data_IF_698497338714
#
_entry.id   IF_698497338714
#
_cell.length_a   1.000
_cell.length_b   1.000
_cell.length_c   1.000
_cell.angle_alpha   90.00
_cell.angle_beta   90.00
_cell.angle_gamma   90.00
#
_symmetry.space_group_name_H-M   'P 1'
#
loop_
_entity.id
_entity.type
_entity.pdbx_description
1 polymer ?
#
# COMPACT_ATOMS: atom_id res chain seq x y z
N UNK A 1 27.86 -0.28 -0.30
CA UNK A 1 26.37 0.13 -0.59
C UNK A 1 25.41 -0.02 0.86
N UNK A 2 25.86 -0.79 1.54
CA UNK A 2 25.17 -0.72 3.47
C UNK A 2 25.13 0.71 3.63
N UNK A 3 25.86 1.83 3.61
CA UNK A 3 26.13 3.07 3.77
C UNK A 3 25.28 3.49 2.77
N UNK A 4 24.96 3.35 1.34
CA UNK A 4 23.90 4.06 0.75
C UNK A 4 22.13 3.69 1.39
N UNK A 5 22.07 2.32 1.91
CA UNK A 5 21.00 1.80 2.74
C UNK A 5 20.97 2.74 3.97
N UNK A 6 21.26 2.68 4.55
CA UNK A 6 21.09 3.53 6.00
C UNK A 6 20.91 5.19 5.61
N UNK A 7 21.34 5.50 4.71
CA UNK A 7 21.35 6.92 4.33
C UNK A 7 20.00 7.14 3.39
N UNK A 8 19.47 6.32 2.90
CA UNK A 8 17.91 5.99 2.02
C UNK A 8 17.20 5.45 3.32
N UNK A 9 17.53 4.86 4.31
CA UNK A 9 16.15 4.43 5.40
C UNK A 9 16.06 5.70 6.15
N UNK A 10 17.16 6.62 6.58
CA UNK A 10 17.19 7.78 7.30
C UNK A 10 16.48 8.80 7.29
N UNK A 11 16.90 8.66 5.55
CA UNK A 11 16.11 10.39 4.91
C UNK A 11 15.04 9.32 4.54
N UNK A 12 14.46 8.35 4.15
CA UNK A 12 12.84 8.25 3.91
C UNK A 12 11.80 8.11 5.49
N UNK A 13 12.49 7.89 6.52
CA UNK A 13 12.32 8.04 7.44
C UNK A 13 11.75 9.08 8.48
N UNK A 14 13.12 10.39 8.21
CA UNK A 14 12.59 11.80 8.47
C UNK A 14 12.16 12.86 7.57
N UNK A 15 11.85 12.26 6.64
CA UNK A 15 11.35 12.95 5.16
C UNK A 15 12.40 14.08 5.17
N UNK A 16 13.70 13.94 5.69
CA UNK A 16 14.57 15.79 5.73
C UNK A 16 14.41 16.33 4.24
N UNK A 17 14.94 15.49 3.25
CA UNK A 17 14.00 15.79 1.99
C UNK A 17 13.33 15.14 1.41
N UNK A 18 12.82 16.08 0.14
CA UNK A 18 11.42 15.54 -0.70
C UNK A 18 12.25 14.14 -1.50
N UNK A 19 10.83 13.40 -2.01
CA UNK A 19 11.11 11.51 -2.46
C UNK A 19 11.47 11.85 -3.62
N UNK A 20 11.84 12.88 -4.55
CA UNK A 20 12.75 13.32 -5.68
C UNK A 20 13.61 13.15 -5.50
N UNK A 21 13.81 14.25 -4.62
CA UNK A 21 15.72 15.04 -4.69
C UNK A 21 16.48 13.91 -3.85
N UNK A 22 15.65 12.96 -2.70
CA UNK A 22 16.47 11.82 -1.91
C UNK A 22 16.44 10.59 -3.46
N UNK A 23 15.75 10.68 -4.41
CA UNK A 23 16.17 9.60 -4.95
C UNK A 23 17.47 9.87 -6.16
N UNK A 24 17.42 11.30 -6.51
CA UNK A 24 18.33 11.88 -7.18
C UNK A 24 19.74 11.58 -6.48
N UNK A 25 19.95 12.08 -5.37
CA UNK A 25 21.18 11.92 -4.62
C UNK A 25 21.31 10.25 -4.17
N UNK A 26 20.54 9.59 -3.78
CA UNK A 26 20.51 8.18 -3.81
C UNK A 26 21.08 7.52 -5.28
N UNK A 27 20.61 7.88 -6.65
CA UNK A 27 21.16 7.60 -7.49
C UNK A 27 22.75 7.84 -7.60
N UNK A 28 23.01 9.66 -7.47
CA UNK A 28 24.39 9.90 -7.66
C UNK A 28 25.26 9.08 -6.81
N UNK A 29 24.93 8.81 -5.41
CA UNK A 29 25.81 8.48 -4.74
C UNK A 29 26.11 7.02 -4.96
N UNK A 30 24.92 6.05 -5.49
CA UNK A 30 25.62 4.64 -6.35
C UNK A 30 25.90 5.02 -7.68
N UNK A 31 25.97 5.71 -8.49
CA UNK A 31 26.86 6.07 -9.63
C UNK A 31 28.51 6.03 -9.03
N UNK A 32 28.52 7.54 -7.81
CA UNK A 32 29.42 7.31 -7.81
C UNK A 32 30.85 6.40 -6.59
N UNK A 33 29.87 6.09 -5.58
CA UNK A 33 30.45 5.36 -4.51
C UNK A 33 30.22 3.74 -5.43
N UNK A 34 29.70 3.36 -5.70
CA UNK A 34 29.74 1.73 -6.29
C UNK A 34 30.35 1.96 -7.32
N UNK A 35 30.26 3.00 -8.71
CA UNK A 35 31.07 2.79 -9.51
C UNK A 35 32.80 2.76 -9.43
N UNK A 36 33.12 3.67 -7.51
CA UNK A 36 34.29 3.23 -7.51
C UNK A 36 34.93 2.37 -6.39
N UNK A 37 33.84 1.26 -6.06
CA UNK A 37 33.62 0.29 -5.42
C UNK A 37 34.61 -0.72 -6.39
N UNK A 38 35.40 -1.73 -5.47
CA UNK A 38 35.88 -2.92 -6.25
C UNK A 38 34.66 -4.20 -6.56
N UNK A 39 34.43 -4.77 -7.87
CA UNK A 39 33.11 -5.68 -8.00
C UNK A 39 33.91 -6.98 -7.02
N UNK A 40 32.89 -7.53 -6.28
CA UNK A 40 33.32 -8.92 -6.00
C UNK A 40 33.59 -9.86 -6.84
N UNK A 41 33.17 -10.26 -8.28
CA UNK A 41 33.01 -10.79 -8.96
C UNK A 41 34.57 -11.29 -9.54
N UNK A 42 35.02 -9.76 -9.82
CA UNK A 42 36.15 -9.43 -10.96
C UNK A 42 37.26 -8.78 -10.05
N UNK A 43 36.93 -8.52 -9.17
CA UNK A 43 38.60 -7.70 -8.27
C UNK A 43 38.64 -6.49 -9.03
N UNK A 44 37.91 -5.93 -10.05
CA UNK A 44 38.26 -4.79 -10.88
C UNK A 44 37.13 -3.89 -10.57
N UNK A 45 37.31 -2.03 -10.17
CA UNK A 45 36.32 -1.20 -9.93
C UNK A 45 34.84 -1.79 -11.10
N UNK A 46 33.91 -1.13 -10.47
CA UNK A 46 32.85 -0.96 -11.69
C UNK A 46 32.25 0.01 -12.65
N UNK A 47 32.94 1.10 -12.26
CA UNK A 47 32.69 2.21 -13.43
C UNK A 47 31.66 2.55 -12.69
N UNK A 48 31.82 4.18 -13.10
CA UNK A 48 30.90 4.82 -12.98
C UNK A 48 29.13 5.08 -13.90
N UNK A 49 29.46 4.67 -14.75
CA UNK A 49 28.66 4.06 -15.48
C UNK A 49 27.97 3.11 -15.28
N UNK A 50 28.47 1.98 -14.69
CA UNK A 50 28.02 1.01 -14.25
C UNK A 50 27.51 1.05 -12.95
N UNK A 51 27.76 1.65 -11.93
CA UNK A 51 27.19 2.78 -10.80
C UNK A 51 25.72 3.30 -10.81
N UNK A 52 25.76 4.17 -12.14
CA UNK A 52 24.61 5.02 -12.63
C UNK A 52 23.57 3.94 -13.40
N UNK A 53 23.86 2.73 -14.09
CA UNK A 53 23.22 1.99 -14.47
C UNK A 53 22.35 0.93 -13.63
N UNK A 54 23.12 0.75 -12.59
CA UNK A 54 22.50 0.07 -10.86
C UNK A 54 21.18 1.14 -10.53
N UNK A 55 21.83 2.39 -10.43
CA UNK A 55 20.95 3.08 -9.67
C UNK A 55 19.61 3.68 -10.91
N UNK A 56 19.19 3.36 -11.65
CA UNK A 56 18.24 3.49 -12.95
C UNK A 56 17.28 2.20 -13.15
N UNK A 57 17.92 0.84 -12.81
CA UNK A 57 17.55 -0.07 -13.15
C UNK A 57 16.40 -0.45 -12.26
N UNK A 58 15.82 0.00 -11.47
CA UNK A 58 14.50 0.13 -11.22
C UNK A 58 13.27 0.53 -12.19
N UNK A 59 13.93 1.90 -12.58
CA UNK A 59 12.81 2.62 -13.24
C UNK A 59 12.35 2.35 -14.89
N UNK A 60 13.37 0.95 -14.79
CA UNK A 60 12.83 0.00 -15.91
C UNK A 60 12.28 -1.08 -15.84
N UNK A 61 11.37 -1.37 -14.67
CA UNK A 61 10.70 -2.78 -14.16
C UNK A 61 9.34 -2.28 -14.97
N UNK A 62 8.57 -3.36 -14.93
CA UNK A 62 7.36 -3.98 -15.50
C UNK A 62 6.35 -3.18 -14.26
N UNK A 63 7.18 -3.51 -12.66
CA UNK A 63 6.38 -3.05 -11.81
C UNK A 63 6.55 -1.33 -11.42
N UNK A 64 7.78 -0.55 -11.83
CA UNK A 64 7.50 0.63 -11.92
C UNK A 64 6.58 1.09 -13.18
N UNK A 65 5.99 0.60 -14.45
CA UNK A 65 5.41 1.09 -15.09
C UNK A 65 4.26 0.80 -14.54
N UNK A 66 3.49 -0.48 -13.94
CA UNK A 66 2.21 -0.14 -13.23
C UNK A 66 2.37 0.95 -12.05
N UNK A 67 2.87 0.59 -11.11
CA UNK A 67 2.89 2.01 -10.54
C UNK A 67 2.48 3.41 -10.84
N UNK A 68 2.92 3.60 -12.39
CA UNK A 68 2.74 4.88 -12.86
C UNK A 68 1.48 4.97 -13.35
N UNK A 69 1.29 4.19 -14.13
CA UNK A 69 0.24 3.61 -14.86
C UNK A 69 -1.14 3.82 -13.56
N UNK A 70 -1.24 2.86 -12.33
CA UNK A 70 -2.23 3.12 -11.54
C UNK A 70 -2.17 4.70 -10.78
N UNK A 71 -1.68 5.59 -10.67
CA UNK A 71 -1.59 7.02 -10.67
C UNK A 71 -2.21 7.95 -11.55
N UNK A 72 -1.68 7.26 -12.76
CA UNK A 72 -2.89 8.07 -13.58
C UNK A 72 -4.39 7.50 -13.34
N UNK A 73 -4.53 6.02 -12.95
CA UNK A 73 -5.80 5.75 -13.00
C UNK A 73 -6.77 6.38 -11.77
N UNK A 74 -6.21 6.32 -10.82
CA UNK A 74 -6.05 7.11 -9.85
C UNK A 74 -6.81 8.37 -10.19
N UNK A 75 -5.98 9.31 -10.80
CA UNK A 75 -6.56 10.34 -11.01
C UNK A 75 -7.27 10.62 -12.24
N UNK A 76 -7.60 9.98 -12.90
CA UNK A 76 -8.71 9.54 -13.98
C UNK A 76 -10.32 9.47 -13.46
N UNK A 77 -9.89 8.61 -11.74
CA UNK A 77 -11.18 8.67 -10.85
C UNK A 77 -11.81 9.60 -10.36
N UNK A 78 -10.45 10.73 -9.67
CA UNK A 78 -10.85 12.15 -8.43
C UNK A 78 -11.30 12.65 -9.71
N UNK A 79 -10.58 12.85 -11.55
CA UNK A 79 -10.79 13.69 -12.45
C UNK A 79 -12.74 13.18 -13.18
N UNK A 80 -12.99 12.68 -12.63
CA UNK A 80 -14.19 12.15 -13.43
C UNK A 80 -15.26 12.38 -12.22
N UNK A 81 -14.42 12.28 -10.83
CA UNK A 81 -15.58 12.20 -10.01
C UNK A 81 -16.47 10.95 -9.81
N UNK A 82 -16.10 9.59 -10.32
CA UNK A 82 -16.50 8.30 -10.28
C UNK A 82 -16.09 7.82 -9.07
N UNK A 83 -15.08 8.04 -8.51
CA UNK A 83 -14.49 7.55 -6.93
C UNK A 83 -15.73 7.82 -5.48
N UNK A 84 -15.94 9.90 -6.08
CA UNK A 84 -16.89 10.21 -5.14
C UNK A 84 -18.16 9.36 -5.22
N UNK A 85 -19.05 9.08 -6.37
CA UNK A 85 -19.85 8.97 -6.41
C UNK A 85 -20.46 7.28 -5.85
N UNK A 86 -19.14 6.48 -6.70
CA UNK A 86 -19.10 4.76 -5.78
C UNK A 86 -19.09 5.44 -3.76
N UNK A 87 -18.75 5.97 -3.75
CA UNK A 87 -18.96 6.32 -2.17
C UNK A 87 -19.99 6.51 -1.88
N UNK A 88 -20.67 8.06 -2.21
CA UNK A 88 -21.75 8.01 -1.95
C UNK A 88 -23.06 7.08 -2.29
N UNK A 89 -22.69 6.31 -3.58
CA UNK A 89 -23.86 5.43 -3.79
C UNK A 89 -24.18 4.00 -2.16
N UNK A 90 -22.84 3.86 -2.26
CA UNK A 90 -22.72 2.98 -1.11
C UNK A 90 -23.21 3.28 0.46
N UNK A 91 -22.77 4.66 0.98
CA UNK A 91 -23.19 5.43 1.92
C UNK A 91 -24.55 5.88 1.80
N UNK A 92 -25.51 5.75 0.55
CA UNK A 92 -27.20 6.04 0.89
C UNK A 92 -27.39 5.40 1.09
N UNK A 93 -27.13 3.87 0.95
CA UNK A 93 -28.10 2.83 1.00
C UNK A 93 -27.72 2.02 2.76
N UNK A 94 -26.95 2.34 3.32
CA UNK A 94 -26.75 2.25 4.76
C UNK A 94 -27.26 2.49 5.57
N UNK A 95 -28.23 3.59 5.77
CA UNK A 95 -28.97 4.27 6.57
C UNK A 95 -28.45 5.42 7.25
N UNK A 96 -29.04 5.93 8.64
CA UNK A 96 -28.81 6.97 9.75
C UNK A 96 -27.79 6.90 10.87
N UNK A 97 -27.99 5.44 11.01
CA UNK A 97 -27.55 5.00 12.73
C UNK A 97 -25.98 4.72 12.52
N UNK A 98 -25.05 5.88 13.21
CA UNK A 98 -23.94 5.92 13.49
C UNK A 98 -22.87 4.56 13.09
N UNK A 99 -23.49 3.15 13.65
CA UNK A 99 -22.66 2.20 13.54
C UNK A 99 -23.09 1.88 11.75
N UNK A 100 -23.80 2.11 11.12
CA UNK A 100 -23.96 1.25 9.62
C UNK A 100 -23.33 2.62 8.93
N UNK A 101 -23.17 4.33 9.28
CA UNK A 101 -21.97 4.98 8.68
C UNK A 101 -20.61 4.39 8.93
N UNK A 102 -20.44 3.74 9.70
CA UNK A 102 -19.16 3.14 10.17
C UNK A 102 -18.87 1.77 8.82
N UNK A 103 -19.43 1.19 9.09
CA UNK A 103 -19.68 -0.36 8.35
C UNK A 103 -19.66 0.75 6.83
N UNK A 104 -20.75 1.45 6.30
CA UNK A 104 -20.52 2.35 5.11
C UNK A 104 -18.70 2.83 5.15
N UNK A 105 -18.43 3.34 5.44
CA UNK A 105 -17.23 3.91 5.15
C UNK A 105 -15.92 2.99 4.96
N UNK A 106 -16.07 1.64 5.91
CA UNK A 106 -15.29 0.44 5.68
C UNK A 106 -16.10 -0.47 4.28
N UNK A 107 -17.04 -0.54 3.92
CA UNK A 107 -17.35 -0.67 2.58
C UNK A 107 -16.88 0.03 1.58
N UNK A 108 -16.72 1.36 1.57
CA UNK A 108 -16.44 2.56 0.94
C UNK A 108 -14.81 1.96 0.50
N UNK A 109 -14.11 1.91 1.50
CA UNK A 109 -12.90 1.30 1.65
C UNK A 109 -12.40 0.80 0.79
N UNK A 110 -12.95 -0.50 0.93
CA UNK A 110 -13.20 -2.15 0.61
C UNK A 110 -13.45 -1.51 -0.92
N UNK A 111 -14.67 -1.10 -1.69
CA UNK A 111 -14.80 -1.27 -2.88
C UNK A 111 -14.23 -0.18 -3.33
N UNK A 112 -13.23 0.96 -2.81
CA UNK A 112 -12.29 2.12 -3.71
C UNK A 112 -11.39 1.53 -4.10
N UNK A 113 -10.73 0.09 -2.90
CA UNK A 113 -9.78 -0.06 -2.85
C UNK A 113 -9.44 -1.35 -4.25
N UNK A 114 -10.58 -1.98 -5.27
CA UNK A 114 -10.42 -2.79 -6.36
C UNK A 114 -10.44 -1.05 -7.66
N UNK A 115 -10.83 -0.09 -7.55
CA UNK A 115 -10.62 0.69 -8.29
C UNK A 115 -9.68 1.81 -8.40
N UNK A 116 -9.43 2.18 -7.14
CA UNK A 116 -8.32 3.15 -7.17
C UNK A 116 -7.09 2.71 -6.72
N UNK A 117 -5.91 2.65 -7.40
CA UNK A 117 -4.97 1.71 -6.69
C UNK A 117 -3.91 2.85 -6.28
N UNK A 118 -4.83 3.89 -5.34
CA UNK A 118 -3.93 4.68 -4.61
C UNK A 118 -4.39 5.08 -3.32
N UNK A 119 -3.38 4.75 -2.47
CA UNK A 119 -4.17 4.39 -0.56
C UNK A 119 -4.52 6.27 -0.43
N UNK A 120 -4.00 7.32 -0.98
CA UNK A 120 -3.55 8.44 -0.68
C UNK A 120 -4.89 9.18 -1.60
N UNK A 121 -5.39 8.70 -2.72
CA UNK A 121 -6.26 9.46 -3.88
C UNK A 121 -7.77 8.62 -2.92
N UNK A 122 -7.74 7.30 -2.57
CA UNK A 122 -8.91 6.81 -1.80
C UNK A 122 -9.38 7.72 -0.82
N UNK A 123 -8.35 8.13 0.32
CA UNK A 123 -8.28 8.93 1.76
C UNK A 123 -8.90 10.23 1.12
N UNK A 124 -8.58 10.89 0.53
CA UNK A 124 -8.67 12.38 -0.04
C UNK A 124 -9.78 12.70 -0.96
N UNK A 125 -10.75 11.70 -1.67
CA UNK A 125 -12.07 11.13 -1.83
C UNK A 125 -12.91 11.17 -0.65
N UNK A 126 -12.40 10.07 0.27
CA UNK A 126 -13.49 9.59 1.41
C UNK A 126 -13.75 10.84 2.49
N UNK A 127 -12.26 11.65 3.22
CA UNK A 127 -12.55 12.41 3.63
C UNK A 127 -13.34 13.93 3.19
N UNK A 128 -13.64 14.29 2.42
CA UNK A 128 -14.42 15.57 2.00
C UNK A 128 -16.03 15.32 2.16
N UNK A 129 -16.17 13.83 2.10
CA UNK A 129 -17.44 13.12 2.18
C UNK A 129 -17.81 13.42 3.25
N UNK A 130 -17.05 12.61 4.02
CA UNK A 130 -17.17 12.24 5.45
C UNK A 130 -17.63 13.32 6.26
N UNK A 131 -16.41 14.65 6.13
CA UNK A 131 -16.50 16.24 6.82
C UNK A 131 -18.17 16.17 6.43
N UNK A 132 -18.47 16.21 5.25
CA UNK A 132 -19.52 16.74 4.37
C UNK A 132 -20.95 16.36 5.68
N UNK A 133 -20.53 14.95 5.70
CA UNK A 133 -21.86 14.24 6.34
C UNK A 133 -21.37 15.02 7.81
N UNK A 134 -20.85 14.81 8.68
CA UNK A 134 -20.62 15.36 9.99
C UNK A 134 -20.78 16.51 10.10
N UNK A 135 -20.73 17.54 9.36
CA UNK A 135 -21.21 18.97 9.14
C UNK A 135 -22.71 19.11 8.80
N UNK A 136 -23.52 17.84 8.17
CA UNK A 136 -24.73 18.03 7.57
C UNK A 136 -25.44 17.50 8.74
N UNK A 137 -25.16 16.40 10.24
CA UNK A 137 -25.28 15.75 10.86
C UNK A 137 -25.05 17.12 11.87
N UNK A 138 -24.86 18.30 12.41
CA UNK A 138 -24.42 19.14 13.14
C UNK A 138 -23.93 19.01 13.97
N UNK A 139 -22.93 17.23 13.93
CA UNK A 139 -21.87 17.53 14.76
C UNK A 139 -20.76 18.45 15.07
N UNK A 140 -20.42 18.25 15.99
CA UNK A 140 -18.96 18.92 16.31
C UNK A 140 -17.79 18.16 15.56
N UNK A 141 -16.76 19.09 15.15
CA UNK A 141 -15.21 18.52 14.19
C UNK A 141 -14.87 18.10 15.59
N UNK A 142 -14.80 18.23 16.82
CA UNK A 142 -13.86 17.58 17.88
C UNK A 142 -15.11 16.60 18.71
N UNK A 143 -15.72 16.17 18.00
CA UNK A 143 -16.56 15.10 18.88
C UNK A 143 -15.81 13.91 18.38
N UNK A 144 -15.93 12.49 19.19
CA UNK A 144 -15.93 11.15 19.31
C UNK A 144 -16.18 10.41 17.88
N UNK A 145 -17.53 11.13 17.69
CA UNK A 145 -18.08 10.18 16.16
C UNK A 145 -17.08 10.86 15.28
N UNK A 146 -16.36 12.07 14.97
CA UNK A 146 -16.02 12.63 14.03
C UNK A 146 -14.65 12.26 13.78
N UNK A 147 -13.86 11.87 14.98
CA UNK A 147 -12.83 11.42 14.89
C UNK A 147 -12.50 9.94 15.17
N UNK A 148 -13.50 9.38 15.32
CA UNK A 148 -13.87 7.63 14.88
C UNK A 148 -14.25 7.39 13.40
N UNK A 149 -14.87 8.20 12.43
CA UNK A 149 -15.33 7.91 11.48
C UNK A 149 -13.99 8.28 10.39
N UNK A 150 -13.28 9.40 10.67
CA UNK A 150 -12.41 9.79 10.25
C UNK A 150 -10.84 9.12 10.35
N UNK A 151 -10.92 8.22 11.53
CA UNK A 151 -9.59 7.54 11.68
C UNK A 151 -10.33 6.07 11.15
N UNK A 152 -11.37 5.69 10.86
CA UNK A 152 -11.38 4.36 10.11
C UNK A 152 -11.42 5.10 8.82
N UNK A 153 -11.60 5.79 8.15
CA UNK A 153 -11.55 6.02 7.02
C UNK A 153 -9.99 5.81 6.25
N UNK A 154 -9.10 6.50 7.72
CA UNK A 154 -7.59 5.96 7.14
C UNK A 154 -7.40 4.77 7.64
N UNK A 155 -7.88 4.10 8.76
CA UNK A 155 -7.01 2.23 8.49
C UNK A 155 -7.93 1.79 8.13
N UNK A 156 -9.29 1.84 7.43
CA UNK A 156 -9.64 0.87 6.68
C UNK A 156 -9.14 0.90 4.97
N UNK A 157 -8.31 1.77 4.71
CA UNK A 157 -7.23 1.90 3.62
C UNK A 157 -6.25 1.31 3.88
N UNK A 158 -5.65 1.24 5.11
CA UNK A 158 -3.74 0.68 5.38
C UNK A 158 -4.63 -1.01 5.34
N UNK A 159 -5.76 -1.46 5.89
CA UNK A 159 -5.91 -2.75 5.72
C UNK A 159 -6.38 -3.24 4.68
N UNK A 160 -7.00 -2.57 3.66
CA UNK A 160 -6.95 -3.30 1.96
C UNK A 160 -6.04 -3.09 1.24
N UNK A 161 -5.01 -2.09 1.66
CA UNK A 161 -3.66 -2.34 1.41
C UNK A 161 -2.92 -3.52 1.13
N UNK A 162 -3.51 -4.40 2.64
CA UNK A 162 -3.19 -6.08 1.86
C UNK A 162 -3.96 -6.84 1.54
N UNK A 163 -5.28 -6.61 1.30
CA UNK A 163 -6.27 -6.97 0.48
C UNK A 163 -6.25 -7.78 -1.00
N UNK A 164 -5.24 -6.17 -1.40
CA UNK A 164 -5.57 -6.02 -2.82
C UNK A 164 -4.23 -6.06 -3.70
N UNK A 165 -3.99 -6.85 -4.53
CA UNK A 165 -2.58 -6.86 -4.75
C UNK A 165 -2.51 -5.45 -5.19
N UNK A 166 -3.05 -4.54 -6.41
CA UNK A 166 -2.76 -3.47 -7.15
C UNK A 166 -2.96 -2.05 -6.05
N UNK A 167 -3.74 -2.25 -5.09
CA UNK A 167 -4.30 -1.06 -4.20
C UNK A 167 -3.28 -0.50 -3.55
N UNK A 168 -2.13 -0.37 -3.26
CA UNK A 168 -0.73 0.19 -2.68
C UNK A 168 0.67 -0.01 -3.43
N UNK A 169 1.21 0.76 -3.80
CA UNK A 169 2.82 0.57 -4.57
C UNK A 169 4.06 -0.23 -3.65
N UNK A 170 3.44 -0.47 -2.45
CA UNK A 170 4.40 -1.22 -1.79
C UNK A 170 4.23 -2.51 -1.85
N UNK A 171 2.74 -3.28 -2.27
CA UNK A 171 2.59 -4.49 -2.80
C UNK A 171 3.22 -4.86 -3.94
N UNK A 172 3.29 -4.32 -5.29
CA UNK A 172 3.99 -4.19 -6.41
C UNK A 172 6.19 -4.10 -5.78
N UNK A 173 6.60 -3.77 -5.06
CA UNK A 173 7.65 -3.46 -4.56
C UNK A 173 8.51 -5.22 -4.10
N UNK A 174 7.03 -5.79 -3.36
CA UNK A 174 7.74 -7.24 -2.62
C UNK A 174 7.05 -7.84 -3.80
N UNK A 175 6.61 -7.74 -4.94
CA UNK A 175 6.18 -8.59 -5.94
C UNK A 175 7.36 -8.27 -6.87
N UNK A 176 8.05 -7.41 -7.32
CA UNK A 176 9.04 -7.18 -8.48
C UNK A 176 10.00 -7.90 -7.26
N UNK A 177 10.52 -7.69 -6.59
CA UNK A 177 11.68 -9.00 -5.81
C UNK A 177 11.51 -9.83 -6.12
N UNK A 178 10.06 -10.47 -5.85
CA UNK A 178 10.09 -11.78 -5.67
C UNK A 178 9.67 -12.60 -6.96
N UNK A 179 9.82 -11.80 -8.02
CA UNK A 179 9.90 -12.16 -9.59
C UNK A 179 11.36 -11.51 -9.56
N UNK A 180 11.88 -10.80 -9.31
CA UNK A 180 13.57 -10.84 -9.85
C UNK A 180 14.81 -11.60 -8.63
N UNK A 181 14.36 -12.00 -7.61
CA UNK A 181 15.23 -12.88 -7.05
C UNK A 181 14.62 -14.40 -7.17
N UNK A 182 13.38 -14.37 -7.05
CA UNK A 182 12.78 -16.34 -6.92
C UNK A 182 12.46 -17.08 -8.22
N UNK A 183 11.97 -15.88 -9.25
CA UNK A 183 11.82 -16.20 -10.63
C UNK A 183 10.16 -16.80 -10.48
N UNK A 184 9.16 -16.13 -9.51
CA UNK A 184 8.13 -16.12 -9.64
C UNK A 184 7.08 -14.84 -9.56
N UNK A 185 6.12 -15.24 -10.59
CA UNK A 185 4.92 -13.82 -10.94
C UNK A 185 4.11 -14.50 -9.88
N UNK A 186 3.68 -13.74 -8.70
CA UNK A 186 2.39 -13.98 -8.29
C UNK A 186 1.21 -13.03 -8.90
N UNK A 187 0.07 -13.52 -9.86
CA UNK A 187 -1.20 -13.43 -9.84
C UNK A 187 -1.66 -12.19 -9.06
N UNK A 188 -2.71 -11.44 -10.04
CA UNK A 188 -3.62 -10.79 -8.81
C UNK A 188 -4.74 -11.76 -7.71
N UNK A 189 -5.11 -12.58 -8.70
CA UNK A 189 -6.36 -13.76 -7.85
C UNK A 189 -5.48 -14.30 -6.67
N UNK A 190 -4.36 -15.11 -6.92
CA UNK A 190 -3.24 -15.36 -5.93
C UNK A 190 -2.71 -14.81 -4.75
N UNK A 191 -2.80 -13.27 -4.77
CA UNK A 191 -2.43 -12.60 -4.06
C UNK A 191 -3.68 -12.43 -3.45
N UNK A 192 -4.99 -11.92 -4.20
CA UNK A 192 -6.18 -12.10 -3.09
C UNK A 192 -6.63 -13.05 -2.35
N UNK A 193 -6.14 -14.19 -3.05
CA UNK A 193 -7.22 -15.76 -1.93
C UNK A 193 -6.07 -15.31 -1.15
N UNK A 194 -4.60 -15.12 -0.52
CA UNK A 194 -3.65 -15.39 0.34
C UNK A 194 -4.26 -14.04 0.96
N UNK A 195 -4.60 -12.89 0.73
CA UNK A 195 -4.25 -11.87 1.59
C UNK A 195 -5.88 -11.59 2.00
N UNK A 196 -6.93 -11.63 1.21
CA UNK A 196 -8.12 -10.93 1.29
C UNK A 196 -9.25 -11.68 2.63
N UNK A 197 -8.57 -12.91 3.15
CA UNK A 197 -8.78 -12.96 4.49
C UNK A 197 -8.43 -12.62 5.90
N UNK A 198 -7.41 -12.14 5.79
CA UNK A 198 -6.95 -11.28 6.33
C UNK A 198 -7.33 -9.71 6.65
N UNK A 199 -8.02 -9.35 5.08
CA UNK A 199 -8.54 -8.12 5.21
C UNK A 199 -9.67 -7.71 5.84
N UNK A 200 -10.31 -8.91 4.90
CA UNK A 200 -11.89 -9.16 5.89
C UNK A 200 -11.99 -9.44 7.44
N UNK A 201 -10.99 -10.00 8.33
CA UNK A 201 -11.00 -10.08 9.27
C UNK A 201 -10.49 -8.93 10.26
N UNK A 202 -9.48 -8.06 9.61
CA UNK A 202 -9.20 -6.89 10.00
C UNK A 202 -10.14 -5.93 10.12
N UNK A 203 -11.06 -6.26 9.12
CA UNK A 203 -12.16 -4.90 8.94
C UNK A 203 -12.94 -5.02 10.04
N UNK A 204 -13.55 -6.62 10.22
CA UNK A 204 -14.53 -6.42 11.61
C UNK A 204 -13.72 -6.08 12.84
N UNK A 205 -12.27 -6.71 12.94
CA UNK A 205 -11.49 -5.75 14.40
C UNK A 205 -11.16 -4.34 13.98
N UNK A 206 -11.14 -3.57 12.96
CA UNK A 206 -11.76 -2.15 12.56
C UNK A 206 -12.80 -1.87 13.26
N UNK A 207 -14.06 -2.70 12.91
CA UNK A 207 -15.50 -1.96 13.44
C UNK A 207 -15.45 -2.14 14.78
N UNK A 208 -15.28 -3.00 15.40
CA UNK A 208 -15.35 -3.10 16.95
C UNK A 208 -13.78 -2.50 17.92
N UNK A 209 -13.20 -2.13 17.26
CA UNK A 209 -12.41 -1.70 17.70
C UNK A 209 -12.84 -0.13 18.15
N UNK A 210 -12.82 0.40 17.14
CA UNK A 210 -13.82 1.91 17.07
C UNK A 210 -14.62 2.53 17.82
N UNK A 211 -15.66 0.89 17.60
CA UNK A 211 -17.16 1.18 18.35
C UNK A 211 -17.07 0.95 19.95
N UNK A 212 -15.86 0.33 20.24
CA UNK A 212 -15.55 -0.06 21.50
C UNK A 212 -14.78 1.39 22.22
N UNK A 213 -13.70 1.75 21.26
CA UNK A 213 -12.68 2.95 21.81
C UNK A 213 -13.23 4.00 21.72
N UNK A 214 -14.26 4.08 20.87
CA UNK A 214 -14.50 5.79 20.38
C UNK A 214 -16.25 5.71 19.98
N UNK A 215 -16.98 4.84 20.96
CA UNK A 215 -18.10 5.05 21.27
C UNK A 215 -18.90 5.93 20.47
N UNK A 216 -19.83 6.12 19.31
CA UNK A 216 -21.08 7.81 19.26
C UNK A 216 -21.24 8.29 19.88
N UNK A 217 -21.64 9.43 20.32
CA UNK A 217 -22.63 10.38 20.88
C UNK A 217 -23.82 10.51 20.81
N UNK A 218 -24.03 9.90 19.67
CA UNK A 218 -25.81 9.76 18.97
C UNK A 218 -25.95 8.61 18.32
N UNK A 219 -26.73 7.61 18.23
CA UNK A 219 -27.23 6.75 17.85
C UNK A 219 -27.67 6.87 16.82
N UNK A 220 -28.25 7.86 15.93
CA UNK A 220 -29.24 7.92 15.37
C UNK A 220 -28.93 9.55 14.90
N UNK A 221 -28.74 9.73 13.37
CA UNK A 221 -28.16 11.06 13.04
C UNK A 221 -29.56 11.11 12.02
N UNK A 222 -30.10 12.73 12.56
CA UNK A 222 -31.33 13.17 12.15
C UNK A 222 -31.17 13.65 10.35
N UNK A 223 -31.80 13.08 9.74
CA UNK A 223 -31.47 13.65 8.36
C UNK A 223 -30.23 13.32 7.44
N UNK A 224 -29.53 12.09 7.85
CA UNK A 224 -28.25 11.50 7.74
C UNK A 224 -28.53 10.96 6.26
N UNK A 225 -29.68 10.73 6.14
CA UNK A 225 -29.67 9.49 4.97
C UNK A 225 -30.16 10.39 3.93
N UNK A 226 -30.79 11.59 4.47
CA UNK A 226 -31.40 12.28 3.24
C UNK A 226 -30.05 13.14 2.65
N UNK A 227 -29.50 13.48 3.37
CA UNK A 227 -28.20 14.10 3.02
C UNK A 227 -27.39 13.56 2.27
N UNK A 228 -26.97 12.51 2.88
CA UNK A 228 -25.80 11.90 1.42
C UNK A 228 -26.85 11.56 0.07
N UNK A 229 -28.16 11.36 0.33
CA UNK A 229 -28.90 11.73 -1.25
C UNK A 229 -29.01 12.69 -1.50
N UNK A 230 -28.73 14.01 -0.87
CA UNK A 230 -28.83 15.33 -1.30
C UNK A 230 -27.35 15.24 -2.17
N UNK A 231 -26.41 14.96 -1.31
CA UNK A 231 -24.58 14.88 -2.09
C UNK A 231 -24.87 14.29 -2.94
N UNK A 232 -24.90 12.99 -3.24
CA UNK A 232 -25.52 12.01 -4.63
C UNK A 232 -26.22 12.98 -5.48
N UNK A 233 -27.24 13.73 -5.10
CA UNK A 233 -28.32 13.75 -6.37
C UNK A 233 -27.89 15.69 -7.18
N UNK A 234 -27.00 16.09 -6.00
CA UNK A 234 -26.47 16.84 -6.27
C UNK A 234 -25.19 17.22 -7.21
N UNK A 235 -24.35 15.48 -7.15
CA UNK A 235 -23.96 14.97 -8.76
C UNK A 235 -24.14 15.02 -9.78
N UNK A 236 -25.59 15.34 -9.91
CA UNK A 236 -26.63 14.73 -11.24
C UNK A 236 -26.67 14.32 -11.90
N UNK A 237 -26.59 13.54 -12.55
CA UNK A 237 -26.74 12.38 -13.57
C UNK A 237 -25.37 11.63 -14.01
N UNK A 238 -25.37 10.12 -13.82
CA UNK A 238 -24.15 9.47 -14.47
C UNK A 238 -23.26 10.24 -15.98
N UNK A 239 -21.70 11.18 -15.57
CA UNK A 239 -21.49 11.24 -16.78
C UNK A 239 -20.91 10.27 -18.09
N UNK A 240 -20.97 10.89 -18.74
CA UNK A 240 -20.41 9.60 -20.18
C UNK A 240 -18.80 9.28 -19.65
N UNK A 241 -18.19 10.24 -19.19
CA UNK A 241 -16.83 9.98 -18.97
C UNK A 241 -16.74 8.78 -17.88
N UNK A 242 -17.90 9.28 -16.89
CA UNK A 242 -17.79 7.88 -15.63
C UNK A 242 -18.08 6.72 -15.79
N UNK A 243 -18.74 6.62 -17.15
CA UNK A 243 -19.44 5.51 -17.47
C UNK A 243 -17.79 4.97 -18.21
N UNK A 244 -17.38 5.28 -19.10
CA UNK A 244 -16.14 5.03 -19.89
C UNK A 244 -15.18 4.90 -19.13
N UNK A 245 -14.94 5.00 -18.05
CA UNK A 245 -13.86 4.83 -17.21
C UNK A 245 -13.99 3.94 -16.12
N UNK A 246 -15.61 3.89 -15.79
CA UNK A 246 -16.29 2.38 -15.20
C UNK A 246 -16.25 1.29 -15.79
N UNK A 247 -16.58 1.08 -17.01
CA UNK A 247 -16.33 0.39 -18.03
C UNK A 247 -14.86 -0.34 -18.39
N UNK A 248 -13.93 0.63 -18.37
CA UNK A 248 -12.62 0.43 -18.21
C UNK A 248 -11.89 -0.19 -17.60
N UNK A 249 -12.57 0.35 -16.27
CA UNK A 249 -11.80 0.00 -14.63
C UNK A 249 -12.44 -1.46 -14.74
N UNK A 250 -13.92 -1.85 -15.15
CA UNK A 250 -14.71 -2.82 -14.63
C UNK A 250 -13.41 -3.93 -15.53
N UNK A 251 -13.55 -3.62 -16.87
CA UNK A 251 -12.55 -4.42 -18.25
C UNK A 251 -11.04 -5.06 -17.44
N UNK A 252 -10.59 -3.99 -16.63
CA UNK A 252 -9.32 -4.06 -15.95
C UNK A 252 -9.42 -5.38 -14.72
N UNK A 253 -10.14 -5.32 -13.71
CA UNK A 253 -10.48 -6.01 -12.68
C UNK A 253 -10.84 -7.18 -13.34
N UNK A 254 -11.43 -7.39 -14.32
CA UNK A 254 -11.75 -8.48 -15.36
C UNK A 254 -10.38 -9.48 -15.58
N UNK A 255 -9.74 -8.60 -16.38
CA UNK A 255 -8.43 -8.96 -16.94
C UNK A 255 -7.65 -9.84 -15.69
N UNK A 256 -7.58 -8.56 -14.65
CA UNK A 256 -6.42 -8.84 -13.37
C UNK A 256 -6.99 -10.45 -12.48
N UNK A 257 -8.35 -10.58 -12.45
CA UNK A 257 -8.46 -11.94 -11.83
C UNK A 257 -8.63 -13.02 -12.79
N UNK A 258 -8.60 -13.19 -13.71
CA UNK A 258 -8.41 -13.76 -14.96
C UNK A 258 -6.98 -14.13 -15.45
N UNK A 259 -5.83 -13.24 -15.21
CA UNK A 259 -4.74 -13.47 -15.76
C UNK A 259 -4.32 -15.00 -15.56
N UNK A 260 -3.82 -15.67 -16.56
CA UNK A 260 -3.10 -16.71 -16.02
C UNK A 260 -4.00 -17.93 -16.01
N UNK A 261 -5.30 -17.91 -16.57
CA UNK A 261 -6.55 -18.79 -16.02
C UNK A 261 -6.75 -18.31 -17.49
N UNK A 262 -7.30 -17.20 -17.89
CA UNK A 262 -8.18 -17.21 -19.03
C UNK A 262 -7.24 -16.64 -20.23
N UNK A 263 -5.81 -15.94 -20.13
CA UNK A 263 -5.31 -15.55 -20.63
C UNK A 263 -4.02 -14.93 -20.55
N UNK A 264 -2.82 -14.87 -21.08
CA UNK A 264 -1.57 -14.36 -20.93
C UNK A 264 -1.11 -12.85 -20.70
N UNK A 265 -2.00 -12.05 -20.41
CA UNK A 265 -2.35 -10.57 -20.46
C UNK A 265 -1.44 -10.47 -18.90
N UNK A 266 -0.52 -10.21 -18.64
CA UNK A 266 -0.09 -9.64 -17.42
C UNK A 266 -1.03 -8.02 -16.56
N UNK A 267 -0.70 -8.12 -15.43
CA UNK A 267 -1.91 -7.24 -14.89
C UNK A 267 -0.55 -5.79 -15.25
N UNK A 268 0.21 -5.40 -15.69
CA UNK A 268 1.30 -4.46 -16.00
C UNK A 268 0.69 -3.85 -17.45
N UNK A 269 1.07 -5.07 -18.02
CA UNK A 269 0.06 -4.49 -19.97
C UNK A 269 -0.75 -4.25 -19.39
N UNK A 270 -2.23 -4.70 -19.24
CA UNK A 270 -3.35 -4.45 -19.47
C UNK A 270 -3.68 -3.13 -18.70
N UNK A 271 -3.36 -2.69 -17.28
CA UNK A 271 -3.03 -1.43 -16.97
C UNK A 271 -2.48 -0.40 -17.91
N UNK A 272 -1.32 -0.29 -18.62
CA UNK A 272 -1.03 0.42 -19.76
C UNK A 272 -1.84 0.50 -20.66
N UNK A 273 -2.90 -0.38 -21.06
CA UNK A 273 -3.38 -0.27 -22.26
C UNK A 273 -4.49 0.47 -21.76
N UNK A 274 -4.80 0.23 -20.80
CA UNK A 274 -6.25 1.10 -20.13
C UNK A 274 -5.66 2.16 -19.88
N UNK A 275 -4.69 2.64 -19.52
CA UNK A 275 -4.29 4.09 -19.18
C UNK A 275 -4.38 4.40 -21.13
N UNK A 276 -3.67 3.85 -21.59
CA UNK A 276 -3.46 4.58 -23.10
C UNK A 276 -4.78 5.02 -23.57
N UNK A 277 -5.33 4.32 -23.15
CA UNK A 277 -7.42 3.99 -24.13
C UNK A 277 -7.62 5.57 -23.21
N UNK A 278 -7.54 5.62 -22.04
CA UNK A 278 -8.32 6.81 -21.12
C UNK A 278 -7.34 8.14 -21.93
N UNK A 279 -6.22 8.40 -21.90
CA UNK A 279 -5.92 9.67 -22.72
C UNK A 279 -6.10 9.70 -24.56
N UNK A 280 -6.75 8.70 -25.45
CA UNK A 280 -7.16 8.96 -26.70
C UNK A 280 -7.75 9.29 -26.81
N UNK A 281 -7.76 10.64 -27.70
CA UNK A 281 -8.85 11.45 -28.13
C UNK A 281 -9.94 10.57 -28.26
N UNK A 282 -11.11 11.52 -27.80
CA UNK A 282 -12.55 10.61 -28.18
C UNK A 282 -12.86 9.84 -27.34
N UNK A 283 -11.91 9.22 -27.57
CA UNK A 283 -12.28 7.51 -26.82
C UNK A 283 -11.95 8.29 -24.81
N UNK A 284 -10.96 8.63 -24.64
CA UNK A 284 -10.19 8.76 -23.68
C UNK A 284 -11.60 10.17 -22.23
N UNK A 285 -10.52 9.66 -21.63
CA UNK A 285 -11.36 10.75 -20.21
C UNK A 285 -10.44 11.58 -19.35
N UNK A 286 -9.34 11.81 -20.18
CA UNK A 286 -8.30 13.05 -19.52
C UNK A 286 -7.15 13.46 -20.53
N UNK A 287 -7.05 14.15 -20.65
CA UNK A 287 -5.62 14.74 -21.34
C UNK A 287 -4.26 14.70 -20.31
N UNK A 288 -2.95 15.06 -21.08
CA UNK A 288 -1.44 14.59 -20.45
C UNK A 288 -1.19 16.04 -19.48
N UNK A 289 -2.27 16.92 -20.50
CA UNK A 289 -1.70 19.01 -19.72
C UNK A 289 -2.83 18.65 -18.54
N UNK A 290 -3.69 18.09 -17.97
CA UNK A 290 -5.02 17.91 -17.56
C UNK A 290 -3.93 17.45 -15.92
N UNK A 291 -3.56 16.49 -16.00
CA UNK A 291 -3.20 14.69 -15.28
C UNK A 291 -1.97 15.24 -14.79
N UNK A 292 -0.71 15.35 -15.65
CA UNK A 292 0.39 15.08 -15.41
C UNK A 292 0.95 16.50 -14.15
N UNK A 293 0.36 17.18 -13.87
CA UNK A 293 0.43 17.89 -12.60
C UNK A 293 -0.11 17.19 -10.89
N UNK A 294 -1.15 16.35 -11.21
CA UNK A 294 -1.78 15.38 -9.92
C UNK A 294 -1.44 14.14 -9.44
N UNK A 295 -0.02 13.85 -10.70
CA UNK A 295 0.39 12.76 -10.59
C UNK A 295 1.46 12.86 -8.84
N UNK A 296 1.07 12.02 -7.93
CA UNK A 296 2.05 11.97 -7.59
C UNK A 296 3.91 11.58 -7.80
N UNK A 297 4.82 12.29 -8.61
CA UNK A 297 6.04 11.81 -8.83
C UNK A 297 6.99 11.42 -7.78
N UNK A 298 6.69 12.03 -6.55
CA UNK A 298 7.11 11.70 -5.56
C UNK A 298 7.66 10.19 -5.05
N UNK A 299 5.74 9.69 -4.92
CA UNK A 299 5.96 8.01 -5.12
C UNK A 299 6.49 7.53 -6.51
N UNK A 300 6.16 7.95 -7.50
CA UNK A 300 6.83 6.95 -8.63
C UNK A 300 8.30 6.57 -8.70
N UNK A 301 8.71 8.08 -8.38
CA UNK A 301 10.57 8.17 -8.55
C UNK A 301 11.00 7.43 -7.29
N UNK A 302 10.22 7.28 -6.04
CA UNK A 302 10.37 6.64 -4.54
C UNK A 302 10.74 5.03 -5.40
N UNK A 303 9.66 4.61 -5.69
CA UNK A 303 9.25 3.19 -6.32
C UNK A 303 10.78 2.91 -7.19
N UNK A 304 10.98 3.48 -8.05
CA UNK A 304 12.22 2.81 -9.13
C UNK A 304 13.46 3.21 -8.07
N UNK A 305 13.73 4.14 -7.40
CA UNK A 305 15.00 4.21 -6.79
C UNK A 305 14.97 2.92 -5.52
N UNK A 306 14.06 2.76 -4.95
CA UNK A 306 13.68 1.46 -4.06
C UNK A 306 14.18 0.49 -4.94
N UNK A 307 13.42 -0.02 -6.03
CA UNK A 307 13.92 -1.20 -6.82
C UNK A 307 15.21 -1.18 -7.19
N UNK A 308 15.55 -0.28 -7.35
CA UNK A 308 17.52 -0.09 -7.73
C UNK A 308 17.87 -0.49 -7.05
N UNK A 309 17.78 0.40 -5.48
CA UNK A 309 18.49 -0.04 -4.23
C UNK A 309 18.82 -1.25 -3.69
N UNK A 310 17.72 -2.16 -3.59
CA UNK A 310 17.13 -3.23 -3.60
C UNK A 310 17.92 -4.25 -4.41
N UNK A 311 17.98 -4.21 -5.79
CA UNK A 311 19.20 -5.13 -6.78
C UNK A 311 20.51 -4.67 -6.64
N UNK A 312 20.76 -3.45 -6.30
CA UNK A 312 22.18 -2.90 -5.69
C UNK A 312 22.61 -3.80 -5.01
N UNK A 313 21.77 -3.84 -3.51
CA UNK A 313 22.19 -5.02 -2.48
C UNK A 313 22.42 -5.90 -2.68
N UNK A 314 21.75 -6.68 -3.32
CA UNK A 314 21.57 -8.04 -3.87
C UNK A 314 22.91 -8.11 -4.81
N UNK A 315 23.21 -7.41 -5.88
CA UNK A 315 24.26 -7.50 -6.54
C UNK A 315 25.67 -7.47 -6.29
N UNK A 316 25.53 -6.79 -4.83
CA UNK A 316 26.99 -5.66 -4.37
C UNK A 316 27.14 -6.94 -2.96
N UNK A 317 26.07 -8.36 -2.84
CA UNK A 317 26.09 -9.12 -1.83
C UNK A 317 25.96 -8.67 -0.45
N UNK A 318 25.49 -7.11 -0.27
CA UNK A 318 25.56 -6.72 0.73
C UNK A 318 24.27 -7.25 1.44
N UNK A 319 22.78 -6.91 0.83
CA UNK A 319 21.83 -8.24 1.35
C UNK A 319 21.98 -9.57 2.32
N UNK A 320 23.34 -10.03 1.28
CA UNK A 320 23.59 -11.35 2.12
C UNK A 320 24.35 -11.41 3.45
N UNK A 321 25.07 -10.22 3.33
CA UNK A 321 26.16 -9.75 4.70
C UNK A 321 25.32 -9.55 5.56
N UNK A 322 24.51 -8.59 5.37
CA UNK A 322 23.11 -8.21 6.44
C UNK A 322 22.22 -9.48 6.91
N UNK A 323 21.84 -10.34 6.12
CA UNK A 323 20.91 -11.59 6.38
C UNK A 323 21.79 -12.68 6.81
N UNK A 324 23.08 -12.81 7.13
CA UNK A 324 23.97 -13.65 7.90
C UNK A 324 23.87 -13.15 9.50
N UNK A 325 23.97 -11.76 9.24
CA UNK A 325 24.41 -10.97 10.69
C UNK A 325 23.25 -11.02 11.17
N UNK A 326 21.67 -10.83 10.94
CA UNK A 326 20.34 -11.47 10.94
C UNK A 326 20.05 -12.59 11.79
N UNK A 327 20.33 -13.53 11.09
CA UNK A 327 20.11 -14.98 11.29
C UNK A 327 20.80 -15.51 12.33
N UNK A 328 22.15 -15.08 12.44
CA UNK A 328 22.73 -15.59 13.46
C UNK A 328 22.89 -14.87 14.95
N UNK A 329 22.75 -13.26 14.79
CA UNK A 329 22.23 -12.88 16.02
C UNK A 329 21.03 -13.46 16.47
N UNK A 330 19.98 -13.70 15.98
CA UNK A 330 18.60 -14.39 16.20
C UNK A 330 18.07 -15.34 16.24
N UNK A 331 19.17 -16.43 16.10
CA UNK A 331 19.22 -17.68 16.10
C UNK A 331 18.07 -18.19 15.02
N UNK A 332 17.90 -17.28 14.30
CA UNK A 332 16.75 -17.95 13.52
C UNK A 332 16.85 -19.43 12.44
N UNK A 333 18.48 -20.02 12.42
CA UNK A 333 18.08 -21.26 12.30
C UNK A 333 17.68 -22.22 12.84
N UNK A 334 18.00 -22.01 13.88
CA UNK A 334 17.24 -22.92 15.09
C UNK A 334 15.74 -22.98 15.60
N UNK A 335 15.17 -21.86 14.63
CA UNK A 335 13.62 -21.65 15.06
C UNK A 335 12.84 -22.44 13.96
N UNK A 336 11.62 -22.26 14.62
CA UNK A 336 10.72 -23.06 13.30
C UNK A 336 10.06 -21.96 12.65
N UNK A 337 9.19 -22.19 11.66
CA UNK A 337 8.78 -21.42 10.42
C UNK A 337 8.00 -20.70 11.13
N UNK A 338 7.19 -20.64 11.97
CA UNK A 338 5.80 -19.48 12.72
C UNK A 338 6.68 -18.83 13.72
N UNK A 339 8.18 -19.33 14.31
CA UNK A 339 8.76 -18.41 15.29
C UNK A 339 9.57 -17.56 14.22
N UNK A 340 10.00 -17.71 13.25
CA UNK A 340 10.86 -16.85 11.98
C UNK A 340 9.74 -16.02 11.76
N UNK A 341 8.39 -16.10 11.30
CA UNK A 341 7.47 -15.28 10.71
C UNK A 341 7.33 -14.18 11.88
N UNK A 342 7.21 -14.79 13.57
CA UNK A 342 7.03 -14.14 14.68
C UNK A 342 7.52 -12.65 14.65
N UNK A 343 9.13 -13.39 14.81
CA UNK A 343 10.02 -12.74 14.84
C UNK A 343 10.35 -11.06 13.75
N UNK A 344 10.28 -11.61 12.03
CA UNK A 344 10.63 -10.62 11.22
C UNK A 344 9.26 -9.89 11.52
N UNK A 345 8.09 -10.17 12.11
CA UNK A 345 6.78 -9.42 12.00
C UNK A 345 6.96 -8.50 12.97
N UNK A 346 7.46 -8.95 14.04
CA UNK A 346 7.29 -7.91 15.39
C UNK A 346 8.44 -7.11 14.80
N UNK A 347 9.82 -7.49 14.20
CA UNK A 347 10.63 -7.11 13.50
C UNK A 347 9.92 -5.26 12.50
N UNK A 348 9.51 -5.94 11.89
CA UNK A 348 8.74 -4.98 10.60
C UNK A 348 7.71 -3.89 11.88
N UNK A 349 7.02 -4.54 12.36
CA UNK A 349 5.76 -3.65 13.13
C UNK A 349 6.43 -2.37 13.75
N UNK A 350 7.82 -2.79 14.71
CA UNK A 350 8.81 -1.96 15.58
C UNK A 350 9.23 -0.61 14.42
N UNK A 351 9.62 -1.21 13.45
CA UNK A 351 10.72 -0.56 12.49
C UNK A 351 10.21 0.33 11.37
N UNK A 352 8.66 -0.01 11.04
CA UNK A 352 7.67 0.47 10.40
C UNK A 352 7.55 2.08 11.44
N UNK A 353 6.94 1.81 12.86
CA UNK A 353 7.08 3.11 13.28
C UNK A 353 8.08 4.28 13.34
N UNK A 354 9.37 4.19 12.84
CA UNK A 354 10.14 4.84 12.44
C UNK A 354 9.96 5.12 10.91
N UNK A 355 9.17 4.87 9.87
CA UNK A 355 9.29 5.03 8.84
C UNK A 355 7.44 5.92 7.92
N UNK A 356 7.41 7.45 7.49
CA UNK A 356 6.93 7.49 6.88
C UNK A 356 6.08 7.32 5.56
N UNK A 357 6.51 6.12 5.27
CA UNK A 357 6.26 5.47 3.85
C UNK A 357 6.35 4.05 3.91
N UNK A 358 5.07 3.09 3.86
CA UNK A 358 5.14 2.29 3.49
C UNK A 358 5.86 1.23 2.26
N UNK A 359 5.78 2.46 1.02
CA UNK A 359 7.05 2.07 0.11
C UNK A 359 8.44 1.81 0.08
N UNK A 360 8.13 3.33 1.03
CA UNK A 360 10.18 3.65 1.42
C UNK A 360 10.45 2.23 2.11
N UNK A 361 9.62 1.90 3.02
CA UNK A 361 9.77 0.56 4.41
C UNK A 361 9.81 -0.90 3.15
N UNK A 362 9.37 -0.96 2.50
CA UNK A 362 9.44 -1.76 1.41
C UNK A 362 10.12 -2.61 0.49
N UNK A 363 10.63 -1.09 -0.21
CA UNK A 363 12.09 -0.75 -0.92
C UNK A 363 13.04 -1.34 -0.16
N UNK A 364 13.48 -1.31 1.53
CA UNK A 364 14.87 -0.96 1.80
C UNK A 364 14.61 -2.38 2.38
N UNK A 365 13.67 -3.15 3.04
CA UNK A 365 13.57 -4.23 3.88
C UNK A 365 13.54 -5.63 3.43
N UNK A 366 12.40 -5.63 1.99
CA UNK A 366 11.76 -6.84 1.44
C UNK A 366 13.07 -7.53 1.11
N UNK A 367 13.90 -6.99 0.36
CA UNK A 367 15.64 -7.57 -0.09
C UNK A 367 16.13 -8.44 0.45
N UNK A 368 16.08 -7.92 1.87
CA UNK A 368 16.72 -8.38 2.95
C UNK A 368 16.61 -9.66 3.43
N UNK A 369 15.06 -9.48 3.69
CA UNK A 369 13.82 -10.45 4.02
C UNK A 369 13.98 -11.68 2.96
N UNK A 370 14.07 -11.55 1.74
CA UNK A 370 13.84 -12.57 1.02
C UNK A 370 15.41 -13.15 1.16
N UNK A 371 16.47 -12.14 1.33
CA UNK A 371 17.71 -13.00 1.40
C UNK A 371 17.72 -13.57 2.80
N UNK A 372 17.80 -13.10 4.18
CA UNK A 372 17.56 -14.14 5.13
C UNK A 372 16.84 -15.30 5.54
N UNK A 373 15.46 -15.42 4.46
CA UNK A 373 14.40 -16.62 4.21
C UNK A 373 15.11 -17.53 3.33
N UNK A 374 16.23 -16.90 2.25
CA UNK A 374 16.99 -18.22 1.23
C UNK A 374 18.44 -18.43 1.94
N UNK A 375 18.75 -18.02 3.07
CA UNK A 375 19.86 -18.66 4.60
C UNK A 375 19.26 -19.51 5.58
N UNK A 376 17.93 -19.52 5.58
CA UNK A 376 17.20 -20.29 6.28
C UNK A 376 16.86 -22.00 6.02
N UNK A 377 17.80 -22.77 6.83
CA UNK A 377 18.06 -24.46 6.81
C UNK A 377 16.92 -25.03 7.24
N UNK A 378 15.54 -24.38 7.75
CA UNK A 378 14.63 -24.37 8.54
C UNK A 378 13.81 -25.27 7.54
N UNK A 379 12.96 -26.52 7.81
CA UNK A 379 12.53 -27.25 6.71
C UNK A 379 10.92 -26.63 6.59
N UNK A 380 10.57 -26.51 5.60
CA UNK A 380 9.44 -26.21 5.52
C UNK A 380 8.53 -24.29 4.81
N UNK A 381 10.30 -24.12 5.03
CA UNK A 381 10.16 -22.38 5.18
C UNK A 381 10.10 -21.98 3.34
N UNK A 382 8.43 -21.55 3.03
CA UNK A 382 8.36 -21.24 1.81
C UNK A 382 8.44 -19.90 1.97
N UNK A 383 10.15 -19.63 1.26
CA UNK A 383 10.40 -18.13 1.19
C UNK A 383 9.49 -17.37 0.15
N UNK A 384 8.24 -17.61 -0.73
CA UNK A 384 7.68 -16.92 -1.74
C UNK A 384 6.64 -16.37 -0.45
N UNK A 385 5.94 -17.23 -0.28
CA UNK A 385 4.51 -17.14 0.77
C UNK A 385 5.28 -16.25 2.09
N UNK A 386 5.93 -16.56 2.65
CA UNK A 386 7.04 -16.03 4.17
C UNK A 386 6.76 -14.33 3.62
N UNK A 387 7.57 -14.30 2.44
CA UNK A 387 8.14 -13.19 1.94
C UNK A 387 6.68 -11.81 1.35
N UNK A 388 5.58 -12.40 1.25
CA UNK A 388 4.38 -12.31 0.95
C UNK A 388 3.49 -11.78 2.10
N UNK A 389 3.36 -12.51 2.93
CA UNK A 389 3.28 -12.51 4.60
C UNK A 389 3.51 -11.35 5.07
N UNK A 390 4.90 -11.05 4.97
CA UNK A 390 6.10 -10.33 5.41
C UNK A 390 5.82 -8.93 4.94
N UNK A 391 5.59 -8.67 3.30
CA UNK A 391 5.07 -7.69 2.71
C UNK A 391 3.33 -7.24 3.56
N UNK A 392 2.87 -8.55 3.99
CA UNK A 392 1.12 -7.78 4.49
C UNK A 392 1.65 -6.64 5.67
N UNK A 393 2.31 -7.26 6.59
CA UNK A 393 2.77 -6.88 7.44
C UNK A 393 3.48 -5.20 7.73
N UNK A 394 4.23 -4.83 6.56
CA UNK A 394 5.17 -3.75 5.73
C UNK A 394 3.57 -3.02 5.99
N UNK A 395 2.52 -2.98 5.59
CA UNK A 395 1.27 -2.18 5.59
C UNK A 395 0.37 -1.70 7.16
N UNK A 396 1.13 -2.35 7.72
CA UNK A 396 0.83 -2.11 9.21
C UNK A 396 1.24 -0.42 9.71
N UNK A 397 0.53 0.31 8.79
CA UNK A 397 0.86 1.60 9.35
C UNK A 397 -0.39 2.71 10.36
N UNK A 398 -0.63 1.66 11.32
CA UNK A 398 -1.87 1.67 11.92
C UNK A 398 -1.70 2.41 13.30
N UNK A 399 -0.39 2.68 13.95
CA UNK A 399 0.24 3.08 15.30
C UNK A 399 -0.09 4.83 15.54
N UNK A 400 0.88 5.23 14.27
CA UNK A 400 0.93 6.57 14.27
C UNK A 400 0.21 7.32 12.55
N UNK A 401 -0.37 8.57 12.84
CA UNK A 401 -0.24 9.46 11.54
C UNK A 401 0.51 9.44 10.61
N UNK A 402 1.83 9.76 11.21
CA UNK A 402 2.90 9.85 10.23
C UNK A 402 3.62 8.56 9.49
N UNK A 403 2.93 7.22 10.15
CA UNK A 403 3.59 6.01 9.67
C UNK A 403 2.72 6.13 8.00
N UNK A 404 1.93 7.08 7.74
CA UNK A 404 1.62 6.59 6.39
C UNK A 404 1.15 7.92 5.84
N UNK A 405 1.05 8.64 4.11
CA UNK A 405 0.39 9.58 3.66
C UNK A 405 -0.48 9.81 4.17
N UNK A 406 -1.55 8.56 4.12
CA UNK A 406 -3.37 8.57 4.07
C UNK A 406 -3.70 9.13 4.88
N UNK A 407 -2.96 8.91 6.49
CA UNK A 407 -3.03 8.68 7.73
C UNK A 407 -3.16 10.27 8.12
N UNK A 408 -2.18 11.27 7.31
CA UNK A 408 -1.94 12.79 7.68
C UNK A 408 -2.88 13.44 6.97
N UNK A 409 -3.92 12.75 5.73
CA UNK A 409 -4.30 13.50 5.47
C UNK A 409 -5.62 12.94 6.48
N UNK A 410 -6.09 12.09 6.92
CA UNK A 410 -6.83 11.94 7.93
C UNK A 410 -7.12 12.88 9.25
N UNK A 411 -5.81 13.13 9.69
CA UNK A 411 -5.05 14.39 10.96
C UNK A 411 -5.20 15.09 10.21
N UNK A 412 -5.37 15.32 9.01
CA UNK A 412 -5.07 17.32 8.54
C UNK A 412 -6.44 17.71 8.85
N UNK A 413 -7.74 17.16 9.27
CA UNK A 413 -9.15 17.37 9.22
C UNK A 413 -9.30 17.71 10.53
N UNK A 414 -8.45 17.80 11.50
CA UNK A 414 -8.30 18.24 12.85
C UNK A 414 -9.38 17.82 13.60
N UNK A 415 -9.88 16.49 13.40
CA UNK A 415 -11.32 15.50 13.75
C UNK A 415 -11.07 15.23 14.96
N UNK A 416 -9.51 14.70 14.88
CA UNK A 416 -9.14 13.77 16.52
C UNK A 416 -7.35 14.09 16.31
N UNK A 417 -7.27 13.69 17.99
CA UNK A 417 -5.71 13.85 18.38
C UNK A 417 -4.73 12.96 17.84
N UNK A 418 -3.26 12.92 17.70
CA UNK A 418 -2.33 11.93 17.81
C UNK A 418 -2.88 10.46 18.69
N UNK A 419 -2.95 11.04 20.34
CA UNK A 419 -3.77 10.35 21.33
C UNK A 419 -4.59 9.12 20.94
N UNK A 420 -5.57 9.73 19.92
CA UNK A 420 -7.13 8.93 19.80
C UNK A 420 -6.86 7.77 18.44
N UNK A 421 -5.84 8.18 17.96
CA UNK A 421 -5.10 7.54 16.78
C UNK A 421 -4.28 6.17 17.04
N UNK A 422 -3.58 6.80 18.11
CA UNK A 422 -2.39 5.53 18.73
C UNK A 422 -3.47 4.41 20.04
N UNK A 423 -4.57 5.03 20.20
CA UNK A 423 -5.37 4.71 21.52
C UNK A 423 -5.75 3.29 20.32
N UNK A 424 -6.49 3.53 18.66
CA UNK A 424 -7.36 2.32 18.22
C UNK A 424 -6.02 1.97 17.81
N UNK A 425 -5.06 2.54 17.12
CA UNK A 425 -3.74 2.18 16.58
C UNK A 425 -2.91 0.81 16.75
N UNK A 426 -2.90 0.74 18.38
CA UNK A 426 -2.04 -0.31 18.77
C UNK A 426 -2.67 -1.81 18.89
N UNK A 427 -4.26 -1.48 19.28
CA UNK A 427 -4.83 -2.63 19.58
C UNK A 427 -5.23 -3.70 18.13
N UNK A 428 -5.40 -2.49 16.95
CA UNK A 428 -5.72 -2.67 15.80
C UNK A 428 -4.10 -3.61 15.16
N UNK A 429 -3.02 -3.22 16.13
CA UNK A 429 -1.46 -3.72 15.58
C UNK A 429 -1.92 -5.11 16.02
N UNK A 430 -1.94 -5.21 17.82
CA UNK A 430 -2.03 -6.48 18.11
C UNK A 430 -2.74 -7.41 17.52
N UNK A 431 -3.90 -7.03 17.12
CA UNK A 431 -4.89 -7.79 16.31
C UNK A 431 -4.45 -8.54 15.27
N UNK A 432 -4.01 -7.37 14.40
CA UNK A 432 -3.25 -7.89 13.34
C UNK A 432 -2.29 -9.04 13.17
N UNK A 433 -1.35 -8.83 13.96
CA UNK A 433 -0.25 -9.65 14.79
C UNK A 433 -0.73 -11.15 14.85
N UNK A 434 -1.58 -11.13 15.72
CA UNK A 434 -2.21 -12.38 15.97
C UNK A 434 -3.18 -12.75 15.21
N UNK A 435 -3.63 -12.22 14.29
CA UNK A 435 -4.35 -12.87 12.77
C UNK A 435 -2.99 -13.49 11.94
N UNK A 436 -1.74 -12.46 11.85
CA UNK A 436 -0.67 -13.26 10.68
C UNK A 436 -0.04 -14.31 11.51
N UNK A 437 -0.48 -14.85 12.74
CA UNK A 437 -0.10 -15.62 13.80
C UNK A 437 -0.96 -17.14 13.22
N UNK A 438 -2.24 -16.87 13.92
CA UNK A 438 -3.25 -17.51 13.50
C UNK A 438 -3.45 -17.93 12.08
N UNK A 439 -3.53 -17.10 11.06
CA UNK A 439 -3.78 -17.57 9.65
C UNK A 439 -2.38 -17.97 8.77
N UNK A 440 -0.82 -17.79 9.90
CA UNK A 440 -0.17 -18.67 9.52
C UNK A 440 0.31 -20.37 9.63
N UNK A 441 -0.23 -20.24 10.83
CA UNK A 441 -0.38 -21.81 11.36
C UNK A 441 -1.64 -22.69 11.18
N UNK A 442 -2.66 -21.90 10.12
CA UNK A 442 -4.16 -22.51 9.94
C UNK A 442 -3.81 -22.21 8.24
N UNK A 443 -4.83 -20.80 7.78
CA UNK A 443 -4.84 -20.69 6.60
C UNK A 443 -3.74 -20.83 5.70
N UNK A 444 -2.60 -20.12 5.88
CA UNK A 444 -1.53 -19.79 4.75
C UNK A 444 -0.49 -21.25 4.98
N UNK A 445 -0.89 -21.90 6.03
CA UNK A 445 -0.36 -23.44 6.40
C UNK A 445 -1.07 -24.36 4.98
N UNK A 446 -2.50 -24.30 5.15
CA UNK A 446 -3.12 -25.48 4.43
C UNK A 446 -3.05 -24.63 3.01
N UNK A 447 -2.59 -23.39 2.78
CA UNK A 447 -2.35 -22.61 1.10
C UNK A 447 -0.55 -23.23 0.95
N UNK A 448 0.16 -23.90 1.84
CA UNK A 448 1.24 -24.53 1.49
C UNK A 448 2.24 -22.63 1.19
N UNK A 449 1.61 -21.28 2.07
CA UNK A 449 2.78 -20.44 2.37
C UNK A 449 3.76 -20.40 3.61
N UNK A 450 3.21 -21.21 4.15
CA UNK A 450 4.41 -21.43 5.51
C UNK A 450 4.25 -22.65 5.81
#
# INVERSE_FOLDING_TARGET
>A
MLGIMVFSVIVWATTAISYPVSAGVIIALMAVLIGFAPNPATGKIFGTAAGLGMGLKGFSTTAFCLVAAAMFLATAMTKTGLDKRIALVILSKLGAKANRVVIGVICCGFILSFFVPSTTARVACLVPIVLGMISAFGVPLKSRFAGMLMITVAQVDSVWNVGIKTAAAQNMVAINFIRSQLGVDISWLDWFIAAAPFAVLMSFALYHVMMFLMPPEIDEIPGGQQTVKKLLHDMGKITKDEIKLLCISVCLLVLWTTEKKLHVIDTSTSTIVAISLLMLPKIGVMQWEEVVHKINWGTVVLFGVGISLGNALLSTKAATWLANVIVNTFDLSNSTTIMVLAIMALFLIIVHMGFASATGLAAAIIPIIISVLQQLKTPGVNVIGMTMILQYVVSFGFILPVNAPQNMIAYGTNTFEVRDFVRCGIPLTIIGFSLIMLLGMTYWKWLGLV
#
